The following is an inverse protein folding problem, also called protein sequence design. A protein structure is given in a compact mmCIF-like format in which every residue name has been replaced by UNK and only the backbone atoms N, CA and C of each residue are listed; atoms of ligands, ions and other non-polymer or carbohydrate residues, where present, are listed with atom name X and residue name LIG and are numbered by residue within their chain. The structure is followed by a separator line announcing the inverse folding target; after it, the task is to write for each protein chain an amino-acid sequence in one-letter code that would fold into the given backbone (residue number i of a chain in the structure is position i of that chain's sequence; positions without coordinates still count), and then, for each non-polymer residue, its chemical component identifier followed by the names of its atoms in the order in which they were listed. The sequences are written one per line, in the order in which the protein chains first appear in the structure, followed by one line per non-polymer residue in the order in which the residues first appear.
data_IF_694113449055
#
_entry.id   IF_694113449055
#
_cell.length_a   1.000
_cell.length_b   1.000
_cell.length_c   1.000
_cell.angle_alpha   90.00
_cell.angle_beta   90.00
_cell.angle_gamma   90.00
#
_symmetry.space_group_name_H-M   'P 1'
#
loop_
_entity.id
_entity.type
_entity.pdbx_description
1 polymer ?
#
# COMPACT_ATOMS: atom_id res chain seq x y z
N UNK A 1 2.62 13.66 -19.09
CA UNK A 1 3.26 13.76 -18.22
C UNK A 1 3.31 14.50 -16.94
N UNK A 2 2.93 14.09 -15.27
CA UNK A 2 2.92 14.59 -14.36
C UNK A 2 4.27 14.69 -13.40
N UNK A 3 4.40 15.63 -13.54
CA UNK A 3 5.92 16.47 -12.59
C UNK A 3 5.05 15.94 -11.17
N UNK A 4 5.46 14.68 -10.02
CA UNK A 4 5.34 15.35 -8.80
C UNK A 4 6.61 16.28 -8.39
N UNK A 5 6.52 17.19 -8.59
CA UNK A 5 7.29 18.10 -7.78
C UNK A 5 7.23 18.02 -6.36
N UNK A 6 8.05 17.86 -5.47
CA UNK A 6 8.03 17.78 -3.72
C UNK A 6 7.47 19.60 -4.04
N UNK A 7 6.34 19.30 -3.13
CA UNK A 7 6.18 20.92 -2.61
C UNK A 7 7.05 21.98 -1.81
N UNK A 8 7.60 22.97 -2.62
CA UNK A 8 8.46 24.02 -1.55
C UNK A 8 8.03 24.37 -0.37
N UNK A 9 7.83 23.77 1.03
CA UNK A 9 7.21 23.96 1.87
C UNK A 9 7.40 25.76 2.45
N UNK A 10 8.39 26.39 1.54
CA UNK A 10 9.00 27.70 2.08
C UNK A 10 8.36 28.66 0.23
N UNK A 11 7.44 29.31 1.09
CA UNK A 11 6.76 30.62 0.13
C UNK A 11 7.07 31.68 0.21
N UNK A 12 8.01 32.65 -0.42
CA UNK A 12 8.22 33.94 -0.54
C UNK A 12 7.03 34.75 -0.11
N UNK A 13 6.76 36.00 0.65
CA UNK A 13 5.26 36.94 0.66
C UNK A 13 6.70 38.41 0.28
N UNK A 14 5.73 39.26 0.48
CA UNK A 14 6.24 41.02 0.27
C UNK A 14 7.19 41.55 0.74
N UNK A 15 7.79 40.68 2.02
CA UNK A 15 8.55 41.55 3.11
C UNK A 15 9.09 40.44 3.77
N UNK A 16 8.70 39.23 3.95
CA UNK A 16 8.94 37.52 4.51
C UNK A 16 8.96 36.31 4.31
N UNK A 17 9.19 35.48 4.32
CA UNK A 17 9.18 34.22 4.34
C UNK A 17 7.64 33.72 5.17
N UNK A 18 6.67 32.50 4.52
CA UNK A 18 6.17 32.01 4.89
C UNK A 18 6.12 30.44 4.73
N UNK A 19 5.99 29.61 5.60
CA UNK A 19 5.65 27.99 5.71
C UNK A 19 4.89 27.60 5.30
N UNK A 20 4.14 26.67 4.87
CA UNK A 20 2.98 25.96 3.45
C UNK A 20 3.15 24.84 3.32
N UNK A 21 2.15 23.74 4.26
CA UNK A 21 1.79 22.51 3.58
C UNK A 21 0.63 22.37 3.54
N UNK A 22 0.22 21.56 2.40
CA UNK A 22 -1.18 21.00 2.04
C UNK A 22 -1.66 19.98 3.33
N UNK A 23 -2.94 20.14 3.31
CA UNK A 23 -3.43 18.35 4.04
C UNK A 23 -3.56 17.53 2.90
N UNK A 24 -3.73 16.24 3.73
CA UNK A 24 -3.82 15.30 2.46
C UNK A 24 -5.08 15.22 2.43
N UNK A 25 -6.01 14.60 1.48
CA UNK A 25 -7.32 14.73 1.33
C UNK A 25 -8.20 14.10 1.76
N UNK A 26 -7.46 12.82 2.38
CA UNK A 26 -7.90 11.75 3.75
C UNK A 26 -8.17 12.22 5.31
N UNK A 27 -6.99 13.61 5.40
CA UNK A 27 -7.01 13.95 6.67
C UNK A 27 -7.98 15.47 6.27
N UNK A 28 -8.46 16.11 5.70
CA UNK A 28 -9.46 17.21 5.26
C UNK A 28 -10.68 17.72 6.07
N UNK A 29 -11.05 16.75 6.15
CA UNK A 29 -12.49 16.71 7.01
C UNK A 29 -12.05 16.81 8.46
N UNK A 30 -11.19 16.03 8.77
CA UNK A 30 -10.56 15.76 10.32
C UNK A 30 -9.98 17.00 10.58
N UNK A 31 -9.22 17.08 10.11
CA UNK A 31 -8.31 18.25 10.09
C UNK A 31 -8.82 20.20 10.28
N UNK A 32 -9.81 19.94 9.15
CA UNK A 32 -10.93 20.91 9.46
C UNK A 32 -10.19 22.28 8.32
N UNK A 33 -9.04 21.93 7.84
CA UNK A 33 -8.44 22.82 6.96
C UNK A 33 -7.97 22.11 5.56
N UNK A 34 -7.45 22.79 4.51
CA UNK A 34 -7.14 21.95 3.05
C UNK A 34 -5.81 22.40 3.33
N UNK A 35 -4.98 23.49 3.91
CA UNK A 35 -3.58 23.35 3.96
C UNK A 35 -2.86 24.64 5.46
N UNK A 36 -1.83 24.14 6.14
CA UNK A 36 -1.45 24.56 7.08
C UNK A 36 -0.73 25.99 6.36
N UNK A 37 -0.33 27.03 7.20
CA UNK A 37 0.74 28.62 6.84
C UNK A 37 0.99 29.00 8.20
N UNK A 38 2.39 29.16 8.31
CA UNK A 38 2.91 29.41 9.46
C UNK A 38 3.74 30.77 8.86
N UNK A 39 4.56 31.62 9.75
CA UNK A 39 5.70 32.56 9.49
C UNK A 39 7.16 32.24 9.40
N UNK A 40 7.51 32.09 8.64
CA UNK A 40 9.09 31.47 8.36
C UNK A 40 9.87 32.26 9.03
N UNK A 41 9.92 33.78 8.73
CA UNK A 41 10.69 34.97 8.96
C UNK A 41 11.33 36.29 8.01
N UNK A 42 11.95 36.79 7.80
CA UNK A 42 12.27 37.91 7.70
C UNK A 42 13.62 37.46 6.47
N UNK A 43 13.98 36.35 6.32
CA UNK A 43 15.61 35.78 5.67
C UNK A 43 14.93 34.35 5.67
N UNK A 44 15.78 33.36 4.59
CA UNK A 44 15.19 32.54 3.85
C UNK A 44 15.77 31.22 4.87
N UNK A 45 16.85 32.00 5.87
CA UNK A 45 17.34 31.29 6.69
C UNK A 45 16.81 30.81 8.10
N UNK A 46 16.01 31.84 8.61
CA UNK A 46 15.10 31.18 9.51
C UNK A 46 13.76 30.58 9.13
N UNK A 47 13.44 30.53 8.19
CA UNK A 47 12.48 30.02 7.63
C UNK A 47 12.66 28.40 7.04
N UNK A 48 14.27 28.32 7.11
CA UNK A 48 15.21 26.69 7.19
C UNK A 48 15.01 26.04 8.06
N UNK A 49 15.66 27.26 8.86
CA UNK A 49 15.60 26.81 10.71
C UNK A 49 14.11 25.99 11.20
N UNK A 50 13.09 26.82 11.09
CA UNK A 50 11.95 26.44 11.52
C UNK A 50 11.07 25.44 10.40
N UNK A 51 11.63 24.96 9.43
CA UNK A 51 11.30 23.98 8.59
C UNK A 51 10.96 22.42 9.27
N UNK A 52 12.00 21.89 9.69
CA UNK A 52 11.95 20.79 10.74
C UNK A 52 10.70 20.58 11.57
N UNK A 53 10.64 21.70 12.41
CA UNK A 53 9.34 21.91 13.54
C UNK A 53 8.05 21.97 13.18
N UNK A 54 8.16 22.85 11.97
CA UNK A 54 6.70 22.70 11.25
C UNK A 54 6.77 21.75 10.84
N UNK A 55 7.24 20.78 9.99
CA UNK A 55 6.71 19.62 9.35
C UNK A 55 6.81 18.59 10.53
N UNK A 56 7.21 18.27 11.42
CA UNK A 56 7.60 17.49 12.39
C UNK A 56 5.95 17.95 13.26
N UNK A 57 5.28 18.92 13.48
CA UNK A 57 4.26 19.17 14.50
C UNK A 57 3.06 18.92 13.54
N UNK A 58 3.12 19.14 12.06
CA UNK A 58 2.04 19.02 11.02
C UNK A 58 2.42 17.19 10.76
N UNK A 59 3.25 16.53 10.73
CA UNK A 59 3.23 15.21 10.53
C UNK A 59 2.75 14.82 11.92
N UNK A 60 2.56 15.46 13.19
CA UNK A 60 2.08 14.75 14.46
C UNK A 60 1.15 14.98 13.80
N UNK A 61 0.54 16.01 13.18
CA UNK A 61 -1.24 16.30 13.78
C UNK A 61 -1.94 15.87 11.78
N UNK A 62 -0.94 14.83 11.14
CA UNK A 62 -1.11 14.10 10.24
C UNK A 62 -1.42 12.58 10.59
N UNK A 63 -0.37 12.32 11.56
CA UNK A 63 -0.27 11.10 12.29
C UNK A 63 -1.22 10.70 13.19
N UNK A 64 -2.41 11.68 13.98
CA UNK A 64 -3.03 12.08 14.78
C UNK A 64 -4.81 12.08 13.96
N UNK A 65 -4.70 12.94 12.92
CA UNK A 65 -5.96 12.57 12.00
C UNK A 65 -5.88 10.98 11.13
N UNK A 66 -4.70 10.52 10.85
CA UNK A 66 -4.67 9.16 10.53
C UNK A 66 -4.54 8.07 11.62
N UNK A 67 -4.75 8.95 13.33
CA UNK A 67 -4.53 7.98 14.12
C UNK A 67 -5.92 7.53 14.03
N UNK A 68 -6.13 6.21 13.47
CA UNK A 68 -7.43 5.38 13.10
C UNK A 68 -7.98 5.00 15.25
N UNK A 69 -9.14 5.92 15.62
CA UNK A 69 -9.63 5.44 16.37
C UNK A 69 -9.87 4.71 15.72
N UNK A 70 -9.71 3.10 16.60
CA UNK A 70 -9.77 1.68 16.16
C UNK A 70 -11.40 1.57 16.26
N UNK A 71 -11.87 1.23 14.84
CA UNK A 71 -13.19 0.73 14.66
C UNK A 71 -13.31 -0.36 15.53
N UNK A 72 -14.89 -0.04 16.30
CA UNK A 72 -15.37 -1.15 17.61
C UNK A 72 -15.04 -2.70 17.21
N UNK A 73 -14.85 -3.20 15.99
CA UNK A 73 -14.21 -4.25 15.69
C UNK A 73 -13.10 -4.44 15.52
N UNK A 74 -11.95 -3.88 15.43
CA UNK A 74 -10.64 -3.53 15.91
C UNK A 74 -10.70 -3.39 17.40
N UNK A 75 -11.37 -2.91 18.24
CA UNK A 75 -11.04 -2.81 19.41
C UNK A 75 -11.41 -4.23 19.96
N UNK A 76 -12.55 -4.97 20.20
CA UNK A 76 -12.77 -6.20 20.05
C UNK A 76 -11.71 -6.86 19.60
N UNK A 77 -11.30 -7.23 18.45
CA UNK A 77 -9.83 -7.60 18.34
C UNK A 77 -9.06 -7.57 19.33
N UNK A 78 -8.36 -6.47 19.66
CA UNK A 78 -7.26 -5.72 19.90
C UNK A 78 -7.28 -6.17 21.82
N UNK A 79 -8.71 -6.27 21.99
CA UNK A 79 -9.37 -6.41 23.99
C UNK A 79 -9.31 -8.05 24.04
N UNK A 80 -9.35 -8.87 22.99
CA UNK A 80 -9.98 -10.15 22.99
C UNK A 80 -9.34 -11.13 23.77
N UNK A 81 -8.11 -11.02 23.92
CA UNK A 81 -7.31 -12.01 25.11
C UNK A 81 -7.37 -11.35 26.82
N UNK A 82 -8.17 -10.33 26.60
CA UNK A 82 -8.22 -9.35 28.13
C UNK A 82 -9.18 -10.58 28.95
N UNK A 83 -7.97 -10.69 29.94
CA UNK A 83 -8.52 -12.04 30.44
C UNK A 83 -9.88 -11.85 31.69
N UNK A 84 -10.62 -12.45 31.96
CA UNK A 84 -11.86 -12.30 33.02
C UNK A 84 -13.10 -11.44 32.34
N UNK A 85 -13.04 -11.20 31.12
CA UNK A 85 -13.56 -9.94 30.99
C UNK A 85 -15.26 -9.79 31.22
N UNK A 86 -15.85 -10.62 30.07
CA UNK A 86 -15.61 -11.29 29.43
C UNK A 86 -15.92 -10.96 27.64
N UNK A 87 -17.14 -11.54 26.98
CA UNK A 87 -17.42 -11.13 25.46
C UNK A 87 -18.47 -10.33 25.41
N UNK A 88 -19.57 -9.67 26.67
CA UNK A 88 -20.47 -8.94 26.40
C UNK A 88 -19.95 -7.86 27.00
N UNK A 89 -18.99 -7.42 27.81
CA UNK A 89 -17.97 -6.36 28.19
C UNK A 89 -17.45 -5.87 27.56
N UNK A 90 -16.62 -7.03 26.48
CA UNK A 90 -15.64 -6.69 24.90
C UNK A 90 -16.54 -6.22 24.22
N UNK A 91 -17.53 -6.01 24.36
CA UNK A 91 -18.47 -5.47 22.84
C UNK A 91 -18.83 -3.93 23.60
N UNK A 92 -19.11 -3.91 24.46
CA UNK A 92 -19.40 -2.42 25.69
C UNK A 92 -18.34 -1.74 25.49
N UNK A 93 -17.36 -2.22 25.88
CA UNK A 93 -16.03 -1.13 26.25
C UNK A 93 -15.55 -0.70 24.28
N UNK A 94 -15.58 -1.77 23.56
CA UNK A 94 -15.52 -1.59 22.11
C UNK A 94 -16.38 -0.69 21.70
N UNK A 95 -17.75 -0.30 22.19
CA UNK A 95 -18.52 0.61 21.38
C UNK A 95 -19.99 1.16 22.36
N UNK A 96 -19.31 1.78 23.63
CA UNK A 96 -19.67 2.15 24.66
C UNK A 96 -20.87 3.80 24.52
N UNK A 97 -21.19 3.59 22.88
CA UNK A 97 -22.07 4.56 22.52
C UNK A 97 -23.74 3.74 21.82
N UNK A 98 -23.23 2.63 22.10
CA UNK A 98 -24.28 1.46 21.42
C UNK A 98 -25.24 0.62 22.79
N UNK A 99 -26.07 1.61 23.27
CA UNK A 99 -26.97 0.79 23.97
C UNK A 99 -26.91 -0.83 23.52
N UNK A 100 -27.64 -1.93 24.81
CA UNK A 100 -28.22 -2.96 24.57
C UNK A 100 -29.48 -3.30 23.76
N UNK A 101 -29.97 -2.38 24.23
CA UNK A 101 -31.71 -2.36 24.06
C UNK A 101 -31.85 -0.93 23.84
N UNK A 102 -33.06 -0.79 22.93
CA UNK A 102 -33.65 0.30 22.60
C UNK A 102 -34.60 1.03 23.82
N UNK A 103 -35.29 1.84 23.64
CA UNK A 103 -36.03 2.30 24.91
C UNK A 103 -37.80 1.51 25.16
N UNK A 104 -37.73 0.90 23.92
CA UNK A 104 -38.71 -0.02 24.15
C UNK A 104 -38.53 -1.48 24.54
N UNK A 105 -37.56 -1.80 25.04
CA UNK A 105 -36.75 -2.71 25.61
C UNK A 105 -36.23 -4.30 24.55
N UNK A 106 -36.72 -4.00 23.58
CA UNK A 106 -35.68 -4.77 22.66
C UNK A 106 -34.55 -4.84 22.17
N UNK A 107 -33.59 -6.04 21.93
CA UNK A 107 -32.51 -5.63 21.54
C UNK A 107 -32.16 -4.96 20.63
N UNK A 108 -30.98 -4.71 20.70
CA UNK A 108 -30.29 -3.40 19.36
C UNK A 108 -29.34 -4.56 18.51
N UNK A 109 -29.91 -4.94 16.81
CA UNK A 109 -29.03 -5.49 16.66
C UNK A 109 -27.87 -4.71 15.81
N UNK A 110 -27.11 -4.21 15.96
CA UNK A 110 -25.54 -3.32 16.11
C UNK A 110 -25.08 -4.10 16.59
N UNK A 111 -25.74 -4.19 18.94
CA UNK A 111 -25.09 -4.46 19.41
C UNK A 111 -24.98 -5.96 19.88
N UNK A 112 -26.18 -6.77 19.33
CA UNK A 112 -25.83 -8.42 18.90
C UNK A 112 -24.92 -8.50 17.72
N UNK A 113 -24.73 -8.00 16.99
CA UNK A 113 -23.66 -8.09 16.25
C UNK A 113 -22.12 -8.07 16.62
N UNK A 114 -21.74 -7.30 17.47
CA UNK A 114 -20.72 -7.07 18.52
C UNK A 114 -20.47 -8.17 19.55
N UNK A 115 -21.59 -8.68 20.27
CA UNK A 115 -21.51 -9.36 21.19
C UNK A 115 -21.43 -11.01 20.18
N UNK A 116 -21.80 -11.38 19.22
CA UNK A 116 -21.55 -12.24 18.39
C UNK A 116 -20.10 -12.33 18.10
N UNK A 117 -19.54 -11.24 17.54
CA UNK A 117 -18.18 -11.03 17.41
C UNK A 117 -16.79 -11.19 18.23
N UNK A 118 -17.44 -10.92 19.47
CA UNK A 118 -16.71 -10.94 20.61
C UNK A 118 -16.66 -12.19 21.47
N UNK A 119 -17.30 -13.21 21.07
CA UNK A 119 -17.67 -14.62 21.58
C UNK A 119 -16.58 -15.36 20.72
N UNK A 120 -16.81 -14.59 19.17
CA UNK A 120 -16.18 -15.17 18.10
C UNK A 120 -13.88 -15.00 18.69
N UNK A 121 -13.92 -14.25 18.84
CA UNK A 121 -12.39 -13.63 19.44
C UNK A 121 -12.20 -14.38 20.68
N UNK A 122 -13.50 -14.54 21.59
CA UNK A 122 -12.90 -15.35 22.72
C UNK A 122 -12.77 -17.03 22.35
N UNK A 123 -13.58 -17.26 21.56
CA UNK A 123 -13.49 -18.91 21.60
C UNK A 123 -12.32 -19.02 20.19
N UNK A 124 -11.38 -18.26 19.97
CA UNK A 124 -10.45 -17.96 18.90
C UNK A 124 -10.52 -18.58 17.52
N UNK A 125 -11.75 -17.68 17.13
CA UNK A 125 -12.64 -18.02 15.71
C UNK A 125 -12.53 -16.30 15.18
N UNK A 126 -12.75 -15.55 15.51
CA UNK A 126 -13.06 -14.00 15.40
C UNK A 126 -12.11 -13.81 13.80
N UNK A 127 -10.85 -14.74 13.71
CA UNK A 127 -10.21 -14.33 12.21
C UNK A 127 -11.01 -14.67 11.32
N UNK A 128 -12.13 -15.03 11.15
CA UNK A 128 -13.27 -15.20 10.26
C UNK A 128 -14.10 -13.98 9.73
N UNK A 129 -13.73 -13.19 10.60
CA UNK A 129 -14.04 -11.51 10.01
C UNK A 129 -13.81 -10.35 8.94
N UNK A 130 -12.03 -10.70 9.12
CA UNK A 130 -11.05 -10.03 8.78
C UNK A 130 -11.72 -9.10 7.63
N UNK A 131 -11.83 -7.84 7.89
CA UNK A 131 -12.33 -6.91 6.38
C UNK A 131 -11.32 -7.13 5.61
N UNK A 132 -11.77 -6.13 4.24
CA UNK A 132 -10.74 -6.35 3.32
C UNK A 132 -9.35 -4.99 3.70
N UNK A 133 -9.99 -4.41 4.76
CA UNK A 133 -8.65 -3.74 4.99
C UNK A 133 -7.73 -4.38 6.54
N UNK A 134 -8.74 -4.69 7.12
CA UNK A 134 -8.15 -5.79 8.37
C UNK A 134 -7.02 -6.76 7.76
N UNK A 135 -6.90 -8.02 6.79
CA UNK A 135 -6.14 -8.48 6.20
C UNK A 135 -5.16 -7.86 5.66
N UNK A 136 -5.06 -6.53 5.27
CA UNK A 136 -4.21 -5.92 4.30
C UNK A 136 -3.08 -4.84 5.52
N UNK A 137 -3.47 -4.90 6.42
CA UNK A 137 -2.86 -4.25 7.95
C UNK A 137 -2.50 -5.48 8.41
N UNK A 138 -2.40 -6.64 8.94
CA UNK A 138 -2.47 -7.85 9.13
C UNK A 138 -1.30 -8.18 8.44
N UNK A 139 -1.13 -8.70 7.17
CA UNK A 139 -0.58 -8.58 6.41
C UNK A 139 0.58 -7.99 6.61
N UNK A 140 0.64 -6.65 6.68
CA UNK A 140 1.95 -5.21 6.61
C UNK A 140 2.08 -5.70 7.75
N UNK A 141 1.94 -6.07 9.11
CA UNK A 141 2.22 -5.78 10.58
C UNK A 141 3.21 -7.18 10.10
N UNK A 142 2.79 -8.20 9.63
CA UNK A 142 3.79 -9.63 9.47
C UNK A 142 5.04 -9.39 8.58
N UNK A 143 5.10 -8.41 8.42
CA UNK A 143 6.15 -8.62 7.03
C UNK A 143 6.71 -7.32 6.08
N UNK A 144 6.56 -6.39 6.86
CA UNK A 144 7.05 -4.98 6.85
C UNK A 144 7.50 -4.19 5.62
N UNK A 145 6.08 -4.43 4.61
CA UNK A 145 6.53 -4.29 3.26
C UNK A 145 6.60 -2.97 2.62
N UNK A 146 7.75 -2.51 1.80
CA UNK A 146 8.03 -1.39 1.03
C UNK A 146 6.95 -0.62 0.48
N UNK A 147 6.52 0.61 0.49
CA UNK A 147 5.19 1.63 0.44
C UNK A 147 4.70 0.68 -1.02
N UNK A 148 5.38 0.56 -2.32
CA UNK A 148 5.60 0.52 -3.57
C UNK A 148 4.47 -0.95 -3.53
N UNK A 149 4.94 -2.09 -2.30
CA UNK A 149 4.14 -3.77 -2.56
C UNK A 149 3.07 -3.57 -1.61
N UNK A 150 3.01 -2.63 -0.65
CA UNK A 150 1.75 -2.43 0.23
C UNK A 150 0.53 -1.81 -1.20
N UNK A 151 0.71 -0.78 -1.36
CA UNK A 151 0.38 -0.80 -3.04
C UNK A 151 -0.67 -1.71 -3.91
N UNK A 152 0.53 -2.30 -4.13
CA UNK A 152 0.26 -3.39 -5.27
C UNK A 152 -0.31 -4.33 -3.99
N UNK A 153 -0.59 -4.62 -3.06
CA UNK A 153 -1.30 -5.46 -2.49
C UNK A 153 -2.67 -4.83 -2.18
N UNK A 154 -2.97 -3.57 -1.79
CA UNK A 154 -4.51 -3.19 -1.86
C UNK A 154 -5.02 -2.97 -3.03
N UNK A 155 -4.22 -2.49 -4.47
CA UNK A 155 -4.72 -2.58 -5.81
C UNK A 155 -5.16 -3.96 -6.03
N UNK A 156 -4.29 -5.30 -5.81
CA UNK A 156 -4.92 -6.33 -6.03
C UNK A 156 -6.28 -7.23 -5.51
N UNK A 157 -6.13 -6.66 -3.98
CA UNK A 157 -7.29 -6.96 -3.12
C UNK A 157 -8.55 -6.61 -4.02
N UNK A 158 -8.60 -5.13 -3.86
CA UNK A 158 -9.31 -4.35 -4.26
C UNK A 158 -10.35 -4.83 -6.06
N UNK A 159 -9.31 -5.48 -6.41
CA UNK A 159 -9.38 -5.86 -7.69
C UNK A 159 -10.47 -6.81 -7.78
N UNK A 160 -9.50 -7.80 -6.86
CA UNK A 160 -10.38 -9.28 -6.62
C UNK A 160 -11.91 -9.14 -5.93
N UNK A 161 -11.52 -8.54 -4.89
CA UNK A 161 -12.92 -8.41 -4.09
C UNK A 161 -14.19 -7.68 -4.92
N UNK A 162 -14.13 -6.58 -5.68
CA UNK A 162 -14.66 -6.11 -6.74
C UNK A 162 -14.99 -7.00 -7.97
N UNK A 163 -14.44 -7.96 -8.47
CA UNK A 163 -15.00 -8.77 -9.19
C UNK A 163 -15.36 -10.45 -8.89
N UNK A 164 -15.53 -10.87 -7.50
CA UNK A 164 -16.29 -11.55 -6.75
C UNK A 164 -17.69 -11.25 -6.38
N UNK A 165 -17.66 -10.10 -5.81
CA UNK A 165 -19.06 -9.10 -5.30
C UNK A 165 -19.15 -9.48 -4.06
N UNK A 166 -18.00 -10.20 -3.06
CA UNK A 166 -17.99 -10.73 -1.77
C UNK A 166 -17.89 -9.40 -0.83
N UNK A 167 -18.54 -9.10 0.02
CA UNK A 167 -18.17 -8.23 1.01
C UNK A 167 -17.15 -8.34 1.87
N UNK A 168 -16.79 -9.42 2.57
CA UNK A 168 -15.30 -10.20 3.04
C UNK A 168 -14.53 -10.97 2.52
N UNK A 169 -13.12 -11.38 2.90
CA UNK A 169 -12.35 -12.51 1.83
C UNK A 169 -12.87 -13.63 2.10
N UNK A 170 -13.13 -14.13 3.27
CA UNK A 170 -13.06 -15.06 4.07
C UNK A 170 -14.53 -15.91 2.99
N UNK A 171 -15.26 -15.21 2.29
CA UNK A 171 -16.19 -15.46 1.77
C UNK A 171 -16.04 -15.92 0.11
N UNK A 172 -14.35 -15.83 -0.45
CA UNK A 172 -14.36 -15.72 -1.57
C UNK A 172 -13.76 -17.18 -1.86
N UNK A 173 -14.60 -18.27 -2.74
CA UNK A 173 -13.88 -20.09 -2.72
C UNK A 173 -13.05 -19.89 -3.57
N UNK A 174 -12.59 -21.37 -3.81
CA UNK A 174 -11.68 -21.82 -5.01
C UNK A 174 -12.21 -21.44 -6.18
N UNK A 175 -13.75 -21.21 -6.68
CA UNK A 175 -13.75 -21.01 -8.13
C UNK A 175 -14.03 -19.94 -7.80
N UNK A 176 -14.03 -18.96 -6.79
CA UNK A 176 -13.35 -17.57 -7.64
C UNK A 176 -12.76 -17.00 -7.68
N UNK A 177 -11.10 -17.35 -6.33
CA UNK A 177 -10.11 -17.65 -7.58
C UNK A 177 -9.57 -18.42 -8.99
N UNK A 178 -10.10 -19.50 -9.39
CA UNK A 178 -10.21 -19.53 -10.74
C UNK A 178 -10.69 -18.32 -11.69
N UNK A 179 -11.77 -18.30 -11.66
CA UNK A 179 -12.38 -17.18 -12.49
C UNK A 179 -11.93 -15.92 -12.69
N UNK A 180 -11.38 -15.22 -11.32
CA UNK A 180 -10.58 -14.64 -11.21
C UNK A 180 -8.88 -14.62 -11.96
N UNK A 181 -8.44 -15.65 -11.92
CA UNK A 181 -7.26 -16.28 -12.54
C UNK A 181 -7.33 -16.29 -13.84
N UNK A 182 -8.63 -17.08 -14.72
CA UNK A 182 -8.74 -16.99 -15.83
C UNK A 182 -9.11 -16.01 -16.71
N UNK A 183 -9.67 -14.85 -16.04
CA UNK A 183 -10.57 -13.20 -16.47
C UNK A 183 -9.21 -12.31 -16.54
N UNK A 184 -8.18 -12.41 -15.95
CA UNK A 184 -6.97 -11.62 -15.68
C UNK A 184 -6.40 -11.44 -16.94
N UNK A 185 -5.96 -12.33 -17.60
CA UNK A 185 -5.45 -12.16 -19.32
C UNK A 185 -5.96 -11.13 -20.17
N UNK A 186 -7.70 -11.32 -20.25
CA UNK A 186 -7.96 -10.01 -20.58
C UNK A 186 -7.95 -8.64 -20.30
N UNK A 187 -7.64 -8.50 -19.08
CA UNK A 187 -7.74 -7.25 -18.17
C UNK A 187 -6.25 -6.64 -18.50
N UNK A 188 -5.32 -7.17 -18.37
CA UNK A 188 -3.74 -6.91 -17.87
C UNK A 188 -3.03 -7.74 -18.70
N UNK A 189 -1.57 -7.29 -18.64
CA UNK A 189 -0.40 -8.59 -19.28
C UNK A 189 -0.26 -9.67 -18.15
N UNK A 190 0.21 -10.38 -18.89
CA UNK A 190 0.82 -11.78 -18.37
C UNK A 190 1.64 -11.72 -16.84
N UNK A 191 2.90 -10.60 -17.04
CA UNK A 191 3.49 -10.36 -16.06
C UNK A 191 2.56 -9.22 -14.88
N UNK A 192 1.94 -8.49 -14.99
CA UNK A 192 1.08 -7.92 -14.07
C UNK A 192 0.26 -8.87 -13.50
N UNK A 193 -0.62 -10.02 -14.17
CA UNK A 193 -1.38 -10.70 -13.69
C UNK A 193 -0.75 -11.82 -12.71
N UNK A 194 0.48 -12.71 -12.99
CA UNK A 194 1.42 -12.87 -12.24
C UNK A 194 1.74 -12.35 -10.98
N UNK A 195 1.83 -11.01 -10.94
CA UNK A 195 1.94 -10.30 -9.56
C UNK A 195 1.15 -10.52 -8.70
N UNK A 196 -0.10 -9.68 -9.62
CA UNK A 196 -1.72 -9.79 -8.93
C UNK A 196 -1.83 -11.16 -8.22
N UNK A 197 -1.91 -12.37 -8.94
CA UNK A 197 -1.79 -13.26 -8.11
C UNK A 197 -0.91 -14.32 -6.76
N UNK A 198 0.23 -13.55 -7.19
CA UNK A 198 1.47 -13.30 -5.76
C UNK A 198 0.91 -12.80 -4.72
N UNK A 199 0.41 -11.41 -5.41
CA UNK A 199 0.22 -11.03 -4.05
C UNK A 199 -1.57 -11.55 -3.18
N UNK A 200 -2.56 -11.78 -3.93
CA UNK A 200 -3.57 -12.39 -3.65
C UNK A 200 -3.10 -13.87 -2.87
N UNK A 201 -2.41 -14.59 -3.38
CA UNK A 201 -1.61 -15.96 -2.89
C UNK A 201 -1.05 -15.45 -1.24
N UNK A 202 -0.14 -14.45 -1.27
CA UNK A 202 0.37 -14.22 -0.34
C UNK A 202 -0.67 -13.27 0.79
N UNK A 203 -1.52 -12.53 0.63
CA UNK A 203 -2.91 -12.36 1.27
C UNK A 203 -3.88 -14.01 1.93
N UNK A 204 -3.84 -14.73 1.25
CA UNK A 204 -3.94 -15.76 1.62
C UNK A 204 -3.41 -16.88 2.31
N UNK A 205 -2.01 -16.99 2.42
CA UNK A 205 -1.41 -17.17 3.43
C UNK A 205 -1.91 -16.72 5.02
N UNK A 206 -1.70 -15.28 4.96
CA UNK A 206 -2.15 -14.44 6.31
C UNK A 206 -2.95 -15.07 6.89
N UNK A 207 -4.00 -14.96 5.97
CA UNK A 207 -5.67 -15.20 5.85
C UNK A 207 -5.80 -16.44 6.29
N UNK A 208 -5.10 -17.55 5.84
CA UNK A 208 -5.24 -18.89 6.64
C UNK A 208 -4.38 -18.80 7.98
N UNK A 209 -3.13 -18.62 7.90
CA UNK A 209 -2.16 -18.77 9.11
C UNK A 209 -2.86 -18.03 10.05
N UNK A 210 -3.76 -16.94 10.15
CA UNK A 210 -4.64 -15.76 11.48
C UNK A 210 -5.77 -17.10 11.60
N UNK A 211 -6.59 -17.56 10.38
CA UNK A 211 -7.83 -17.97 10.92
C UNK A 211 -7.70 -19.70 11.53
N UNK A 212 -6.42 -20.05 11.08
CA UNK A 212 -6.61 -21.24 11.97
C UNK A 212 -7.02 -22.71 10.96
N UNK A 213 -8.18 -22.56 10.15
CA UNK A 213 -8.75 -23.34 9.93
C UNK A 213 -9.12 -22.34 8.20
N UNK A 214 -9.37 -23.30 7.38
CA UNK A 214 -9.83 -22.60 6.03
C UNK A 214 -8.63 -22.81 4.68
N UNK A 215 -9.58 -23.05 3.43
CA UNK A 215 -8.88 -23.33 2.16
C UNK A 215 -7.93 -22.33 1.85
N UNK A 216 -7.01 -22.40 1.62
CA UNK A 216 -5.99 -21.49 0.88
C UNK A 216 -6.30 -21.19 -0.52
N UNK A 217 -7.58 -20.83 -1.21
CA UNK A 217 -7.79 -20.48 -2.12
C UNK A 217 -7.00 -20.44 -3.51
N UNK A 218 -5.58 -19.86 -3.32
CA UNK A 218 -5.10 -19.78 -4.86
C UNK A 218 -3.61 -20.58 -4.54
N UNK A 219 -3.89 -21.43 -3.23
CA UNK A 219 -2.39 -22.33 -3.17
C UNK A 219 -2.70 -23.48 -4.27
N UNK A 220 -1.54 -23.80 -5.03
CA UNK A 220 -1.46 -24.78 -6.06
C UNK A 220 -2.70 -24.49 -7.27
N UNK A 221 -3.07 -23.19 -7.49
CA UNK A 221 -3.48 -22.75 -8.47
C UNK A 221 -2.38 -22.95 -9.63
N UNK A 222 -2.53 -22.91 -10.81
CA UNK A 222 -1.38 -23.52 -11.58
C UNK A 222 -0.30 -22.09 -12.55
N UNK A 223 0.65 -21.61 -12.55
CA UNK A 223 1.35 -20.78 -12.23
C UNK A 223 1.32 -20.39 -14.15
N UNK A 224 0.91 -20.98 -14.88
CA UNK A 224 0.31 -20.96 -16.05
C UNK A 224 -1.04 -20.43 -16.33
N UNK A 225 -1.30 -19.13 -17.13
CA UNK A 225 -2.14 -18.25 -17.33
C UNK A 225 -2.42 -18.34 -18.80
N UNK A 226 -2.13 -19.36 -19.50
CA UNK A 226 -2.17 -19.88 -20.52
C UNK A 226 -0.91 -21.19 -20.96
N UNK A 227 -1.58 -22.26 -21.88
CA UNK A 227 -0.39 -23.27 -22.63
C UNK A 227 0.65 -22.49 -23.10
N UNK A 228 1.73 -22.86 -21.88
CA UNK A 228 2.64 -22.05 -22.68
C UNK A 228 3.60 -23.18 -23.49
N UNK A 229 2.92 -23.32 -24.81
CA UNK A 229 3.58 -23.88 -26.04
C UNK A 229 5.15 -23.59 -26.44
N UNK A 230 5.69 -24.44 -26.45
CA UNK A 230 7.56 -24.76 -26.66
C UNK A 230 7.90 -23.42 -28.12
N UNK A 231 6.70 -23.15 -28.61
CA UNK A 231 7.01 -21.91 -29.87
C UNK A 231 6.92 -20.79 -29.17
N UNK A 232 5.88 -20.45 -28.04
CA UNK A 232 5.41 -19.61 -27.62
C UNK A 232 6.06 -18.55 -26.50
N UNK A 233 6.93 -19.80 -25.74
CA UNK A 233 7.75 -19.50 -25.06
C UNK A 233 9.01 -19.40 -25.86
N UNK A 234 9.77 -19.87 -27.12
CA UNK A 234 10.79 -19.53 -28.32
C UNK A 234 10.52 -18.00 -28.14
N UNK A 235 9.58 -17.86 -28.98
CA UNK A 235 9.00 -16.40 -29.33
C UNK A 235 9.78 -15.29 -28.68
N UNK A 236 8.79 -15.63 -27.30
CA UNK A 236 9.08 -14.59 -26.03
C UNK A 236 11.09 -14.24 -25.77
N UNK A 237 11.77 -15.47 -25.77
CA UNK A 237 12.88 -15.49 -25.58
C UNK A 237 13.83 -14.63 -26.75
N UNK A 238 13.08 -15.02 -28.02
CA UNK A 238 14.05 -14.60 -29.09
C UNK A 238 13.84 -12.74 -29.52
N UNK A 239 12.43 -12.32 -29.09
CA UNK A 239 12.11 -11.37 -28.60
C UNK A 239 12.71 -10.78 -27.71
N UNK A 240 13.23 -11.05 -26.86
CA UNK A 240 14.18 -10.12 -26.12
C UNK A 240 15.86 -10.09 -26.17
N UNK A 241 16.24 -11.69 -27.09
CA UNK A 241 17.38 -11.84 -27.69
C UNK A 241 18.16 -10.44 -28.62
N UNK A 242 16.54 -10.23 -29.45
CA UNK A 242 16.65 -9.73 -30.84
C UNK A 242 16.97 -7.79 -30.56
N UNK A 243 16.24 -7.61 -29.25
CA UNK A 243 16.57 -5.99 -29.48
C UNK A 243 18.12 -5.59 -29.48
N UNK A 244 18.76 -5.35 -30.76
CA UNK A 244 19.92 -4.90 -30.56
C UNK A 244 19.60 -3.20 -30.22
N UNK A 245 20.42 -2.48 -28.98
CA UNK A 245 20.17 -1.69 -28.59
C UNK A 245 20.94 -0.52 -29.26
N UNK A 246 20.76 -0.70 -30.58
CA UNK A 246 21.07 0.39 -31.51
C UNK A 246 20.27 1.81 -31.55
N UNK A 247 20.64 3.13 -30.75
CA UNK A 247 20.33 3.76 -30.51
C UNK A 247 19.68 4.85 -31.48
N UNK A 248 18.61 5.19 -31.67
CA UNK A 248 18.00 6.00 -32.89
C UNK A 248 18.51 7.28 -33.25
N UNK A 249 19.44 7.64 -32.66
CA UNK A 249 20.46 8.57 -33.22
C UNK A 249 21.88 8.33 -32.10
N UNK A 250 23.17 8.42 -33.05
CA UNK A 250 23.85 7.72 -32.49
C UNK A 250 24.66 8.48 -31.13
N UNK A 251 25.32 7.48 -29.97
CA UNK A 251 25.76 8.31 -28.97
C UNK A 251 26.34 9.26 -29.10
N UNK A 252 27.06 9.77 -30.23
CA UNK A 252 28.25 10.99 -30.36
C UNK A 252 27.48 12.17 -30.67
N UNK A 253 25.96 11.74 -31.11
CA UNK A 253 25.48 13.39 -31.44
C UNK A 253 24.33 13.27 -30.47
N UNK A 254 24.38 12.45 -29.36
CA UNK A 254 23.41 12.83 -27.90
C UNK A 254 23.77 14.38 -27.55
N UNK A 255 22.95 15.41 -27.43
CA UNK A 255 23.09 16.59 -26.82
C UNK A 255 22.31 17.74 -26.56
N UNK A 256 22.04 18.42 -26.10
CA UNK A 256 20.88 19.79 -25.78
C UNK A 256 20.24 19.75 -24.68
N UNK A 257 21.12 18.15 -23.96
CA UNK A 257 20.53 17.73 -22.54
C UNK A 257 21.27 17.69 -21.24
N UNK A 258 21.04 17.91 -20.05
CA UNK A 258 21.71 18.15 -18.85
C UNK A 258 21.62 16.52 -18.47
N UNK A 259 20.77 15.59 -19.13
CA UNK A 259 20.70 14.08 -18.96
C UNK A 259 21.72 12.92 -19.72
N UNK A 260 22.45 13.79 -21.00
CA UNK A 260 23.30 12.84 -21.71
C UNK A 260 24.30 12.04 -21.24
N UNK A 261 25.07 12.25 -19.97
CA UNK A 261 25.97 11.46 -19.31
C UNK A 261 25.45 10.41 -18.23
N UNK A 262 24.28 10.95 -17.88
CA UNK A 262 22.96 9.62 -17.63
C UNK A 262 22.79 8.55 -18.20
N UNK A 263 22.50 9.14 -19.64
CA UNK A 263 22.10 7.73 -20.74
C UNK A 263 23.42 7.45 -21.61
N UNK A 264 24.69 7.89 -21.35
CA UNK A 264 26.17 7.26 -21.82
C UNK A 264 26.22 6.49 -20.54
N UNK A 265 26.10 6.54 -19.42
CA UNK A 265 26.46 5.65 -18.49
C UNK A 265 25.75 4.14 -18.25
N UNK A 266 24.22 4.51 -18.70
CA UNK A 266 23.51 3.68 -18.85
C UNK A 266 23.50 2.45 -20.15
N UNK A 267 24.20 3.23 -21.76
CA UNK A 267 24.60 3.04 -22.58
C UNK A 267 25.77 2.06 -22.46
N UNK A 268 26.69 2.11 -21.93
CA UNK A 268 28.52 1.65 -22.14
C UNK A 268 28.02 0.69 -20.70
N UNK A 269 27.69 0.90 -19.93
CA UNK A 269 27.62 -0.06 -18.74
C UNK A 269 26.97 -1.39 -18.51
N UNK A 270 25.07 -0.78 -18.90
CA UNK A 270 23.99 -1.63 -19.21
C UNK A 270 23.40 -1.99 -17.62
N UNK A 271 23.90 -1.25 -16.95
CA UNK A 271 23.03 -1.02 -15.68
C UNK A 271 22.37 0.12 -15.74
N UNK A 272 21.41 -0.41 -14.41
CA UNK A 272 19.95 0.17 -14.10
C UNK A 272 19.76 1.62 -14.15
N UNK A 273 18.58 2.45 -14.16
CA UNK A 273 18.38 4.01 -13.75
C UNK A 273 18.18 4.27 -12.40
N UNK A 274 18.36 3.41 -11.60
CA UNK A 274 18.51 3.46 -10.39
C UNK A 274 19.72 3.04 -9.56
N UNK A 275 20.51 2.65 -10.46
CA UNK A 275 21.99 2.03 -9.91
C UNK A 275 22.75 3.75 -10.58
N UNK A 276 22.59 3.93 -11.49
CA UNK A 276 23.37 5.35 -12.47
C UNK A 276 22.67 6.36 -11.41
N UNK A 277 21.66 6.73 -11.67
CA UNK A 277 20.56 7.99 -10.47
C UNK A 277 21.25 7.69 -9.21
N UNK A 278 21.92 6.56 -8.19
CA UNK A 278 22.56 6.33 -7.04
C UNK A 278 23.93 6.52 -6.79
N UNK A 279 24.26 6.72 -8.11
CA UNK A 279 25.72 7.15 -7.93
C UNK A 279 26.44 8.41 -7.76
N UNK A 280 27.64 7.95 -6.77
CA UNK A 280 27.91 9.28 -6.22
C UNK A 280 29.70 9.26 -6.59
N UNK A 281 30.31 10.34 -6.00
CA UNK A 281 31.60 10.94 -6.37
C UNK A 281 32.79 9.85 -5.71
N UNK A 282 32.10 9.06 -4.91
CA UNK A 282 32.78 8.21 -4.16
C UNK A 282 32.93 6.74 -4.88
N UNK A 283 32.17 6.50 -5.51
CA UNK A 283 32.05 5.58 -6.77
C UNK A 283 32.61 5.36 -8.05
N UNK A 284 33.37 6.60 -8.30
CA UNK A 284 34.17 6.75 -9.45
C UNK A 284 35.49 6.63 -9.25
N UNK A 285 35.97 5.38 -9.80
CA UNK A 285 37.50 5.52 -9.42
C UNK A 285 38.57 5.24 -10.91
N UNK A 286 39.48 6.15 -11.23
CA UNK A 286 40.50 6.51 -12.28
C UNK A 286 41.26 5.37 -11.93
N UNK A 287 40.56 4.52 -13.03
CA UNK A 287 42.10 3.05 -13.01
C UNK A 287 43.53 3.53 -13.40
N UNK A 288 44.30 3.72 -11.96
CA UNK A 288 46.00 4.27 -12.84
C UNK A 288 46.76 3.84 -13.85
N UNK A 289 46.78 4.21 -14.85
CA UNK A 289 47.32 3.90 -16.13
C UNK A 289 48.47 3.15 -15.86
N UNK A 290 49.39 1.70 -16.89
CA UNK A 290 50.30 0.95 -16.19
C UNK A 290 50.81 1.33 -17.78
#
# INVERSE_FOLDING_TARGET
MVFRKVPNYIVKARASYQLVRGVPSDCQAKVGKKKWKEGGGKTINEARAKLPAFLARTDALIAQARAEQLTNEELVIRQGDVEGWSAVVLAQEANPHVAERFDDGSYNPEFESMVAMAEAVKAGKANALLSTQGLLQARRLDREPAPRTFEGWVMALHAFMSFTGKSKPFQCTRADAVSDKDALPTRMSRGSAKTQLAYLAGLWTTLVEKQGTGDHIFKGLPGTLDETTKSKALRAATAKRNQSFEPVIPYEQWSGSIYVPVFQLLYFTGARLSEVAGLRAEDIHETPQR
#
